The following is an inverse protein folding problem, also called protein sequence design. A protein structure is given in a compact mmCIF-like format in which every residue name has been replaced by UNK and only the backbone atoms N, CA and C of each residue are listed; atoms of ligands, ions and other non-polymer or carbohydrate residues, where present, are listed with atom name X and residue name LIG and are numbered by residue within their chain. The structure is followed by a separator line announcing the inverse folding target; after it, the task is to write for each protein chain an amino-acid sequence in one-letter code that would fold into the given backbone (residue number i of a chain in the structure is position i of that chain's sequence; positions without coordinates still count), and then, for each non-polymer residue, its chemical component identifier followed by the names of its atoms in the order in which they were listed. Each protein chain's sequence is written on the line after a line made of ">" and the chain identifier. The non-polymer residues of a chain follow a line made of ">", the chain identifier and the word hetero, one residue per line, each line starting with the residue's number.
data_IF_269549284462
#
_entry.id   IF_269549284462
#
_cell.length_a   1.000
_cell.length_b   1.000
_cell.length_c   1.000
_cell.angle_alpha   90.00
_cell.angle_beta   90.00
_cell.angle_gamma   90.00
#
_symmetry.space_group_name_H-M   'P 1'
#
loop_
_entity.id
_entity.type
_entity.pdbx_description
1 polymer ?
#
# COMPACT_ATOMS: atom_id res chain seq x y z
N UNK A 1 17.18 -0.58 -27.35
CA UNK A 1 16.69 0.77 -27.27
C UNK A 1 15.23 -0.22 -26.70
N UNK A 2 14.59 -0.01 -25.53
CA UNK A 2 13.67 -0.40 -25.45
C UNK A 2 12.22 0.62 -25.04
N UNK A 3 11.43 0.77 -26.14
CA UNK A 3 10.50 1.70 -26.39
C UNK A 3 9.56 1.50 -25.09
N UNK A 4 9.14 2.07 -24.57
CA UNK A 4 7.76 2.01 -23.65
C UNK A 4 6.78 2.26 -24.15
N UNK A 5 6.09 1.14 -24.54
CA UNK A 5 4.98 1.00 -25.58
C UNK A 5 3.82 1.91 -24.84
N UNK A 6 2.93 2.90 -25.46
CA UNK A 6 1.78 3.34 -25.50
C UNK A 6 1.20 2.48 -24.41
N UNK A 7 0.35 3.07 -23.48
CA UNK A 7 -0.35 2.70 -22.60
C UNK A 7 -1.62 1.46 -22.83
N UNK A 8 -2.17 0.27 -22.41
CA UNK A 8 -3.09 -0.40 -23.83
C UNK A 8 -4.51 0.57 -23.37
N UNK A 9 -4.88 -0.32 -24.69
CA UNK A 9 -5.90 0.65 -25.08
C UNK A 9 -7.60 0.05 -23.72
N UNK A 10 -7.26 -1.06 -23.16
CA UNK A 10 -7.74 -1.09 -22.04
C UNK A 10 -8.46 -0.49 -21.14
N UNK A 11 -7.31 0.92 -20.83
CA UNK A 11 -7.43 1.80 -19.52
C UNK A 11 -8.73 3.20 -20.60
N UNK A 12 -8.98 3.19 -21.83
CA UNK A 12 -9.50 4.02 -22.73
C UNK A 12 -10.89 4.39 -21.88
N UNK A 13 -11.33 3.16 -21.55
CA UNK A 13 -12.99 3.15 -20.41
C UNK A 13 -12.69 3.50 -19.50
N UNK A 14 -11.92 4.09 -18.91
CA UNK A 14 -11.89 4.37 -17.60
C UNK A 14 -11.44 5.53 -17.05
N UNK A 15 -12.72 6.50 -17.76
CA UNK A 15 -12.85 8.18 -18.06
C UNK A 15 -12.40 9.04 -16.92
N UNK A 16 -11.37 9.99 -17.02
CA UNK A 16 -10.98 10.76 -15.91
C UNK A 16 -12.51 11.76 -15.17
N UNK A 17 -13.71 11.52 -16.50
CA UNK A 17 -14.53 12.55 -16.38
C UNK A 17 -15.61 12.55 -15.17
N UNK A 18 -15.68 11.10 -14.80
CA UNK A 18 -16.82 10.06 -14.04
C UNK A 18 -16.95 10.32 -12.48
N UNK A 19 -15.45 10.71 -12.18
CA UNK A 19 -15.40 10.64 -10.47
C UNK A 19 -14.82 12.05 -9.59
N UNK A 20 -14.86 13.06 -10.73
CA UNK A 20 -14.38 14.60 -9.74
C UNK A 20 -15.09 14.74 -8.29
N UNK A 21 -16.82 14.20 -8.39
CA UNK A 21 -17.24 14.50 -7.41
C UNK A 21 -17.34 14.01 -6.20
N UNK A 22 -16.68 13.05 -6.12
CA UNK A 22 -16.44 12.48 -4.79
C UNK A 22 -14.96 11.82 -4.38
N UNK A 23 -14.00 13.49 -4.31
CA UNK A 23 -13.14 13.01 -2.70
C UNK A 23 -13.83 12.40 -1.96
N UNK A 24 -12.54 11.50 -1.18
CA UNK A 24 -11.70 12.15 -0.60
C UNK A 24 -10.88 10.68 0.21
N UNK A 25 -9.75 10.39 0.26
CA UNK A 25 -9.00 9.53 0.94
C UNK A 25 -8.61 7.71 0.28
N UNK A 26 -7.67 7.96 -0.87
CA UNK A 26 -6.42 7.04 -1.17
C UNK A 26 -6.70 5.59 -1.82
N UNK A 27 -7.91 5.18 -1.65
CA UNK A 27 -8.17 3.91 -2.04
C UNK A 27 -8.31 3.79 -3.74
N UNK A 28 -9.22 4.93 -4.32
CA UNK A 28 -8.90 5.18 -6.10
C UNK A 28 -7.69 4.95 -6.42
N UNK A 29 -6.63 6.45 -5.66
CA UNK A 29 -5.72 6.85 -6.17
C UNK A 29 -4.57 5.47 -6.38
N UNK A 30 -4.72 4.76 -5.02
CA UNK A 30 -3.89 3.42 -5.29
C UNK A 30 -4.21 2.61 -6.61
N UNK A 31 -5.20 2.18 -6.50
CA UNK A 31 -6.02 1.32 -8.11
C UNK A 31 -5.56 1.88 -8.92
N UNK A 32 -5.66 3.07 -9.88
CA UNK A 32 -5.10 3.91 -10.75
C UNK A 32 -3.61 3.57 -10.82
N UNK A 33 -2.88 3.67 -9.94
CA UNK A 33 -1.40 4.07 -9.85
C UNK A 33 -0.93 2.66 -9.81
N UNK A 34 -1.86 1.52 -9.28
CA UNK A 34 -1.39 -0.07 -9.53
C UNK A 34 -1.90 -0.43 -11.22
N UNK A 35 -2.71 -0.26 -11.66
CA UNK A 35 -3.17 -0.35 -13.24
C UNK A 35 -1.83 0.43 -14.07
N UNK A 36 -1.08 1.06 -13.78
CA UNK A 36 -0.08 1.87 -14.45
C UNK A 36 0.97 0.31 -14.68
N UNK A 37 1.10 0.15 -13.20
CA UNK A 37 2.85 -0.80 -12.92
C UNK A 37 2.32 -2.36 -12.62
N UNK A 38 1.13 -2.72 -13.01
CA UNK A 38 1.11 -3.60 -12.58
C UNK A 38 1.43 -4.85 -13.31
N UNK A 39 1.95 -5.03 -14.65
CA UNK A 39 2.39 -6.00 -15.14
C UNK A 39 3.78 -6.27 -13.96
N UNK A 40 4.75 -5.10 -14.03
CA UNK A 40 5.88 -5.74 -13.16
C UNK A 40 5.46 -6.05 -11.79
N UNK A 41 4.59 -5.16 -11.35
CA UNK A 41 4.43 -5.78 -9.50
C UNK A 41 3.65 -7.97 -9.97
N UNK A 42 2.99 -7.84 -10.77
CA UNK A 42 2.18 -9.68 -10.60
C UNK A 42 3.77 -10.23 -11.41
N UNK A 43 4.61 -9.69 -11.70
CA UNK A 43 5.82 -10.55 -12.08
C UNK A 43 6.79 -10.66 -10.75
N UNK A 44 6.91 -9.50 -9.93
CA UNK A 44 7.26 -9.74 -8.90
C UNK A 44 6.83 -10.28 -7.61
N UNK A 45 5.64 -10.52 -7.38
CA UNK A 45 4.55 -10.99 -6.42
C UNK A 45 3.73 -12.09 -6.13
N UNK A 46 3.93 -13.22 -5.67
CA UNK A 46 2.94 -14.54 -6.16
C UNK A 46 1.62 -14.46 -5.68
N UNK A 47 1.65 -13.28 -4.61
CA UNK A 47 0.59 -13.04 -3.87
C UNK A 47 0.13 -11.67 -3.29
N UNK A 48 -1.01 -11.14 -3.87
CA UNK A 48 -1.40 -9.33 -3.78
C UNK A 48 -2.83 -9.78 -2.83
N UNK A 49 -2.91 -8.67 -1.71
CA UNK A 49 -4.15 -8.66 -0.62
C UNK A 49 -4.53 -7.44 -0.97
N UNK A 50 -5.64 -6.71 -0.89
CA UNK A 50 -5.98 -5.47 -1.01
C UNK A 50 -6.43 -5.51 0.57
N UNK A 51 -6.12 -4.42 1.86
CA UNK A 51 -6.74 -3.87 2.58
C UNK A 51 -6.71 -2.74 2.79
N UNK A 52 -8.49 -2.19 2.68
CA UNK A 52 -9.30 -0.98 2.87
C UNK A 52 -9.51 -0.59 4.06
N UNK A 53 -9.65 0.71 4.58
CA UNK A 53 -10.05 0.91 5.93
C UNK A 53 -11.82 1.53 5.75
N UNK A 54 -11.93 1.05 4.18
CA UNK A 54 -12.94 2.01 3.98
C UNK A 54 -14.50 0.49 4.23
N UNK A 55 -15.49 1.00 3.89
CA UNK A 55 -16.79 -0.32 4.08
C UNK A 55 -16.10 -0.80 2.64
N UNK A 56 -17.01 -2.14 2.79
CA UNK A 56 -17.06 -3.07 1.55
C UNK A 56 -17.72 -2.71 0.13
N UNK A 57 -19.24 -2.08 0.68
CA UNK A 57 -19.76 -1.29 -0.02
C UNK A 57 -19.42 -0.20 -1.32
N UNK A 58 -18.78 0.40 -0.57
CA UNK A 58 -17.97 1.78 -1.02
C UNK A 58 -16.81 1.33 -1.93
N UNK A 59 -15.69 0.42 -1.42
CA UNK A 59 -14.75 -0.06 -2.16
C UNK A 59 -14.70 -1.26 -2.79
N UNK A 60 -15.70 -2.30 -3.13
CA UNK A 60 -15.94 -3.39 -3.71
C UNK A 60 -16.05 -3.20 -5.70
N UNK A 61 -16.87 -2.15 -5.50
CA UNK A 61 -17.26 -1.92 -6.85
C UNK A 61 -16.28 -1.15 -7.80
N UNK A 62 -15.11 -0.56 -6.95
CA UNK A 62 -13.96 0.59 -7.18
C UNK A 62 -12.95 -1.23 -7.97
N UNK A 63 -12.60 -2.20 -7.26
CA UNK A 63 -12.11 -3.04 -7.20
C UNK A 63 -12.28 -4.19 -8.03
N UNK A 64 -13.97 -4.17 -8.47
CA UNK A 64 -14.35 -5.10 -9.32
C UNK A 64 -14.13 -3.85 -10.72
N UNK A 65 -14.48 -2.39 -11.14
CA UNK A 65 -13.56 -2.10 -12.16
C UNK A 65 -12.21 -2.18 -12.32
N UNK A 66 -11.24 -2.43 -11.37
CA UNK A 66 -9.58 -2.37 -11.96
C UNK A 66 -9.41 -3.91 -11.93
N UNK A 67 -10.27 -4.75 -11.43
CA UNK A 67 -9.76 -6.18 -11.14
C UNK A 67 -10.77 -7.45 -11.42
N UNK A 68 -11.16 -6.50 -12.89
CA UNK A 68 -12.76 -7.65 -13.10
C UNK A 68 -12.74 -9.08 -13.60
N UNK A 69 -11.44 -9.61 -13.56
CA UNK A 69 -11.29 -10.58 -13.58
C UNK A 69 -10.85 -11.67 -12.76
N UNK A 70 -10.57 -10.65 -11.75
CA UNK A 70 -10.23 -11.31 -9.95
C UNK A 70 -9.06 -12.08 -9.91
N UNK A 71 -7.90 -11.29 -10.74
CA UNK A 71 -6.72 -11.68 -10.68
C UNK A 71 -5.80 -10.92 -9.92
N UNK A 72 -5.88 -10.10 -10.24
CA UNK A 72 -4.87 -8.67 -9.24
C UNK A 72 -4.77 -9.09 -7.75
N UNK A 73 -6.18 -9.24 -6.92
CA UNK A 73 -6.10 -9.92 -5.28
C UNK A 73 -6.61 -10.97 -5.53
N UNK A 74 -5.51 -11.79 -4.73
CA UNK A 74 -6.32 -13.03 -4.00
C UNK A 74 -6.82 -12.82 -3.10
N UNK A 75 -7.07 -11.70 -2.10
CA UNK A 75 -8.19 -11.37 -0.80
C UNK A 75 -8.07 -10.30 -0.57
N UNK A 76 -9.05 -9.40 -0.92
CA UNK A 76 -9.79 -8.15 0.01
C UNK A 76 -10.48 -8.24 1.01
N UNK A 77 -9.19 -7.65 1.75
CA UNK A 77 -10.09 -7.14 3.20
C UNK A 77 -10.46 -5.64 3.62
N UNK A 78 -11.62 -5.36 4.26
CA UNK A 78 -12.26 -3.78 4.21
C UNK A 78 -12.14 -3.68 5.77
N UNK A 79 -13.17 -2.57 6.03
CA UNK A 79 -13.40 -1.83 7.51
C UNK A 79 -13.60 -2.51 8.04
N UNK A 80 -14.10 -3.84 8.03
CA UNK A 80 -14.73 -5.19 9.07
C UNK A 80 -13.53 -6.06 9.84
N UNK A 81 -12.42 -5.48 9.06
CA UNK A 81 -11.12 -6.73 9.10
C UNK A 81 -9.63 -5.70 9.99
N UNK A 82 -10.36 -4.73 10.06
CA UNK A 82 -9.67 -3.79 10.68
C UNK A 82 -9.70 -3.84 12.45
N UNK A 83 -8.64 -3.66 13.00
CA UNK A 83 -8.72 -3.54 14.52
C UNK A 83 -8.67 -2.01 14.95
N UNK A 84 -9.77 -2.05 15.52
CA UNK A 84 -10.17 0.05 16.16
C UNK A 84 -9.35 -0.16 17.34
N UNK A 85 -8.61 0.98 17.31
CA UNK A 85 -8.21 1.74 18.37
C UNK A 85 -7.61 3.19 18.50
N UNK A 86 -8.46 3.85 19.35
CA UNK A 86 -8.80 5.36 19.34
C UNK A 86 -9.12 6.15 17.80
N UNK A 87 -10.45 5.33 17.86
CA UNK A 87 -10.70 5.32 16.21
C UNK A 87 -10.19 5.44 15.22
N UNK A 88 -9.34 4.72 15.35
CA UNK A 88 -8.38 4.34 14.23
C UNK A 88 -8.55 3.02 13.55
N UNK A 89 -8.52 2.75 12.70
CA UNK A 89 -8.20 1.51 11.64
C UNK A 89 -6.90 1.21 11.68
N UNK A 90 -6.66 -0.24 12.38
CA UNK A 90 -5.31 -0.82 12.29
C UNK A 90 -5.03 -2.08 11.78
N UNK A 91 -4.46 -1.94 10.33
CA UNK A 91 -4.46 -3.03 9.58
C UNK A 91 -3.25 -3.81 10.22
N UNK A 92 -3.64 -5.49 10.63
CA UNK A 92 -3.46 -6.35 12.12
C UNK A 92 -2.62 -7.24 10.99
N UNK A 93 -1.51 -7.13 10.47
CA UNK A 93 -1.25 -7.66 9.41
C UNK A 93 -1.19 -9.85 9.81
N UNK A 94 -1.09 -9.71 10.55
CA UNK A 94 -0.81 -11.07 11.33
C UNK A 94 -2.79 -11.96 10.91
N UNK A 95 -3.61 -10.93 10.78
CA UNK A 95 -4.51 -11.51 9.96
C UNK A 95 -4.85 -12.53 8.47
N UNK A 96 -3.89 -12.34 8.10
CA UNK A 96 -3.74 -12.94 7.02
C UNK A 96 -2.66 -14.00 7.10
N UNK A 97 -2.22 -14.64 8.35
CA UNK A 97 -1.74 -16.00 8.31
C UNK A 97 -0.45 -16.28 7.81
N UNK A 98 0.08 -15.11 7.00
CA UNK A 98 1.28 -15.38 6.40
C UNK A 98 2.56 -15.12 7.15
N UNK A 99 3.67 -15.92 6.78
CA UNK A 99 5.09 -15.07 7.82
C UNK A 99 5.17 -13.59 7.64
N UNK A 100 5.36 -13.35 8.58
CA UNK A 100 5.38 -11.65 9.06
C UNK A 100 7.36 -11.06 8.08
N UNK A 101 8.10 -12.66 8.07
CA UNK A 101 9.37 -12.38 7.46
C UNK A 101 9.16 -11.99 5.55
N UNK A 102 8.09 -12.76 5.13
CA UNK A 102 7.63 -12.72 3.94
C UNK A 102 6.21 -11.85 3.60
N UNK A 103 6.22 -11.02 4.30
CA UNK A 103 4.80 -9.88 4.22
C UNK A 103 5.43 -8.29 4.32
N UNK A 104 4.75 -7.64 3.66
CA UNK A 104 4.79 -6.00 3.91
C UNK A 104 3.76 -5.54 3.32
N UNK A 105 3.38 -4.12 3.59
CA UNK A 105 2.53 -3.32 3.87
C UNK A 105 3.07 -2.00 2.95
N UNK A 106 2.19 -1.42 1.70
CA UNK A 106 3.08 -0.09 1.10
C UNK A 106 0.96 0.41 1.40
N UNK A 107 1.65 1.90 2.15
CA UNK A 107 0.45 2.57 2.34
C UNK A 107 0.66 3.91 2.93
N UNK A 108 0.18 4.90 2.01
CA UNK A 108 -0.06 6.59 2.58
C UNK A 108 0.10 6.61 3.83
N UNK A 109 -0.56 6.26 4.98
CA UNK A 109 -0.62 6.27 6.11
C UNK A 109 -0.38 5.25 6.80
N UNK A 110 1.08 5.69 7.55
CA UNK A 110 2.09 5.64 8.74
C UNK A 110 1.22 4.39 10.06
N UNK A 111 0.46 5.56 10.59
CA UNK A 111 -0.48 4.91 11.56
C UNK A 111 -1.14 3.79 11.43
N UNK A 112 -2.10 3.41 10.43
CA UNK A 112 -2.66 1.92 10.11
C UNK A 112 -1.82 0.70 10.10
N UNK A 113 -0.17 1.10 9.78
CA UNK A 113 0.70 -0.30 10.22
C UNK A 113 1.49 0.19 11.41
N UNK A 114 1.03 0.50 11.84
CA UNK A 114 1.76 0.67 13.30
C UNK A 114 2.36 -0.27 14.55
N UNK A 115 1.38 -1.05 13.82
CA UNK A 115 1.72 -2.73 14.84
C UNK A 115 2.71 -3.27 14.33
N UNK A 116 2.79 -3.08 12.71
CA UNK A 116 4.00 -3.97 11.95
C UNK A 116 4.89 -3.08 11.31
N UNK A 117 5.52 -2.21 12.10
CA UNK A 117 6.59 -0.63 11.68
C UNK A 117 7.85 -1.44 10.30
N UNK A 118 8.08 -2.62 10.65
CA UNK A 118 9.12 -3.17 10.13
C UNK A 118 8.66 -3.64 8.98
N UNK A 119 7.14 -3.95 8.80
CA UNK A 119 6.81 -4.25 7.13
C UNK A 119 6.44 -3.57 6.89
N UNK A 120 6.20 -2.30 7.35
CA UNK A 120 5.53 -0.98 6.51
C UNK A 120 6.27 0.05 5.70
N UNK A 121 5.91 -0.29 4.40
CA UNK A 121 6.91 1.11 3.49
C UNK A 121 5.72 2.15 3.26
N UNK A 122 6.41 3.55 4.08
CA UNK A 122 5.29 4.27 3.82
C UNK A 122 5.28 4.55 2.09
N UNK A 123 4.32 5.26 1.22
CA UNK A 123 4.35 6.00 0.11
C UNK A 123 3.35 7.61 0.37
N UNK A 124 4.03 8.18 -0.93
CA UNK A 124 3.09 9.38 -0.90
C UNK A 124 1.25 9.08 -1.30
N UNK A 125 0.88 10.28 -0.18
CA UNK A 125 0.03 10.05 -1.14
C UNK A 125 -0.54 11.09 -2.33
N UNK A 126 -1.60 10.04 -3.42
CA UNK A 126 -1.51 10.60 -4.51
C UNK A 126 -2.93 11.18 -4.54
N UNK A 127 -3.00 12.43 -5.23
CA UNK A 127 -3.65 13.16 -5.10
C UNK A 127 -4.13 13.76 -6.89
N UNK A 128 -4.38 13.06 -8.23
CA UNK A 128 -4.71 13.17 -9.44
C UNK A 128 -3.78 13.56 -10.40
N UNK A 129 -2.36 13.70 -10.04
CA UNK A 129 -1.11 14.28 -10.42
C UNK A 129 -0.40 13.13 -11.56
N UNK A 130 -0.94 13.19 -12.51
CA UNK A 130 -0.04 12.36 -13.58
C UNK A 130 1.25 12.73 -13.84
N UNK A 131 1.98 13.23 -13.22
CA UNK A 131 3.41 13.21 -13.22
C UNK A 131 3.55 12.48 -11.94
N UNK A 132 2.88 12.07 -11.03
CA UNK A 132 3.42 11.26 -10.01
C UNK A 132 4.31 9.68 -10.14
N UNK A 133 5.08 9.64 -9.84
CA UNK A 133 5.95 8.33 -9.89
C UNK A 133 6.26 7.66 -8.93
N UNK A 134 5.74 7.54 -7.38
CA UNK A 134 6.18 7.42 -6.29
C UNK A 134 5.83 5.53 -6.56
N UNK A 135 4.95 5.27 -6.76
CA UNK A 135 5.40 3.33 -7.07
C UNK A 135 5.89 3.57 -7.67
N UNK A 136 6.01 3.60 -9.11
CA UNK A 136 7.42 3.37 -9.95
C UNK A 136 8.93 3.22 -9.30
N UNK A 137 9.21 4.49 -8.82
CA UNK A 137 10.13 4.84 -8.22
C UNK A 137 10.12 3.45 -6.96
N UNK A 138 9.48 3.20 -6.20
CA UNK A 138 9.63 1.77 -5.05
C UNK A 138 9.62 0.66 -5.66
N UNK A 139 9.56 0.38 -6.96
CA UNK A 139 9.85 -0.94 -7.66
C UNK A 139 11.33 -1.60 -7.73
N UNK A 140 12.09 -0.81 -7.77
CA UNK A 140 13.59 -0.86 -7.85
C UNK A 140 14.03 -1.70 -6.15
N UNK A 141 13.34 -1.11 -5.58
CA UNK A 141 13.40 -1.50 -3.94
C UNK A 141 12.50 -2.33 -4.02
N UNK A 142 11.38 -2.91 -4.39
CA UNK A 142 10.20 -4.36 -4.14
C UNK A 142 11.34 -5.11 -4.62
N UNK A 143 11.66 -5.23 -5.80
CA UNK A 143 12.64 -6.12 -6.57
C UNK A 143 13.53 -6.37 -5.52
N UNK A 144 14.07 -6.14 -4.76
CA UNK A 144 14.94 -6.35 -3.50
C UNK A 144 14.09 -7.12 -2.32
N UNK A 145 13.25 -7.19 -2.37
CA UNK A 145 12.21 -8.29 -1.31
C UNK A 145 11.80 -9.54 -1.66
N UNK A 146 12.03 -9.55 -3.22
CA UNK A 146 11.36 -10.87 -3.55
C UNK A 146 12.06 -12.11 -2.93
N UNK A 147 13.34 -12.20 -3.22
CA UNK A 147 14.45 -13.33 -2.90
C UNK A 147 15.26 -13.62 -1.68
N UNK A 148 14.14 -12.44 -0.60
CA UNK A 148 15.18 -12.28 1.21
C UNK A 148 14.46 -13.14 1.81
N UNK A 149 15.59 -14.04 2.90
CA UNK A 149 14.61 -14.52 3.95
C UNK A 149 13.49 -13.97 4.76
N UNK A 150 14.03 -12.40 5.23
CA UNK A 150 13.17 -11.77 6.00
C UNK A 150 13.54 -9.87 5.31
N UNK A 151 12.14 -9.62 4.81
CA UNK A 151 11.92 -8.59 4.64
C UNK A 151 11.97 -7.27 5.03
N UNK A 152 11.54 -7.70 7.08
CA UNK A 152 11.96 -6.51 8.00
C UNK A 152 12.99 -6.00 8.19
N UNK A 153 14.07 -6.60 8.30
CA UNK A 153 15.44 -5.57 8.64
C UNK A 153 15.91 -4.72 7.33
N UNK A 154 15.27 -5.32 5.98
CA UNK A 154 15.54 -4.23 4.96
C UNK A 154 14.57 -3.25 4.64
N UNK A 155 13.35 -3.21 5.15
CA UNK A 155 12.14 -2.04 4.93
C UNK A 155 12.71 -1.44 6.30
N UNK A 156 13.08 -1.80 7.62
CA UNK A 156 13.61 -1.17 8.32
C UNK A 156 15.21 -0.45 8.06
N UNK A 157 15.71 -1.29 7.56
CA UNK A 157 16.74 -0.41 6.96
C UNK A 157 16.95 0.92 6.74
N UNK A 158 15.85 1.17 5.12
CA UNK A 158 15.27 1.94 4.16
C UNK A 158 14.53 2.97 4.77
N UNK A 159 13.62 3.22 5.82
CA UNK A 159 12.30 4.12 5.98
C UNK A 159 12.37 3.90 7.56
N UNK A 160 13.12 3.28 8.08
CA UNK A 160 12.64 3.46 9.63
C UNK A 160 14.59 3.67 10.30
N UNK A 161 15.66 3.49 10.21
CA UNK A 161 16.89 3.90 10.78
C UNK A 161 17.64 4.84 11.61
N UNK A 162 16.31 6.13 11.57
CA UNK A 162 16.30 7.17 12.19
C UNK A 162 15.61 6.80 13.66
N UNK A 163 15.05 5.46 14.03
CA UNK A 163 14.10 5.29 15.36
C UNK A 163 14.95 4.74 16.33
N UNK A 164 16.32 4.55 16.01
CA UNK A 164 17.32 3.58 16.76
C UNK A 164 17.97 5.05 18.02
N UNK A 165 18.00 5.86 18.13
CA UNK A 165 18.35 6.94 19.11
C UNK A 165 17.46 7.03 20.29
N UNK A 166 16.31 6.18 20.69
CA UNK A 166 15.30 6.39 21.59
C UNK A 166 15.54 5.39 22.62
N UNK A 167 15.92 5.54 23.81
CA UNK A 167 16.52 4.41 25.07
C UNK A 167 15.09 3.73 25.16
N UNK A 168 15.30 2.66 25.54
CA UNK A 168 14.13 0.94 26.22
C UNK A 168 13.36 1.80 26.87
N UNK A 169 13.61 2.83 27.09
CA UNK A 169 12.40 3.34 28.17
C UNK A 169 11.18 4.09 27.42
N UNK A 170 11.61 4.01 26.14
CA UNK A 170 10.57 5.14 25.12
C UNK A 170 9.70 4.11 24.17
N UNK A 171 9.49 3.45 24.73
CA UNK A 171 8.34 2.67 24.25
C UNK A 171 6.95 3.68 23.83
N UNK A 172 6.65 4.76 24.43
CA UNK A 172 6.18 5.68 23.96
C UNK A 172 6.46 6.78 22.79
N UNK A 173 8.02 6.96 22.77
CA UNK A 173 8.41 7.65 21.78
C UNK A 173 7.97 7.43 20.50
N UNK A 174 7.83 6.07 20.42
CA UNK A 174 7.77 5.57 18.74
C UNK A 174 6.27 5.74 18.57
N UNK A 175 5.24 5.60 19.63
CA UNK A 175 4.09 5.96 19.41
C UNK A 175 3.59 7.66 19.06
N UNK A 176 4.89 8.51 19.60
CA UNK A 176 4.59 10.27 19.13
C UNK A 176 5.60 10.34 18.09
N UNK A 177 6.39 9.45 17.22
CA UNK A 177 6.64 9.81 16.14
C UNK A 177 5.87 9.52 14.64
N UNK A 178 5.07 8.12 15.11
CA UNK A 178 4.06 7.53 13.77
C UNK A 178 2.85 8.82 14.42
N UNK A 179 2.34 9.49 15.61
CA UNK A 179 1.35 10.48 15.76
C UNK A 179 1.73 11.78 15.01
N UNK A 180 2.94 12.23 14.80
CA UNK A 180 3.42 13.77 14.78
C UNK A 180 3.77 13.87 13.25
N UNK A 181 4.29 12.76 12.65
CA UNK A 181 4.18 12.80 11.19
C UNK A 181 2.67 12.60 10.03
N UNK A 182 1.94 13.03 10.26
CA UNK A 182 0.67 13.32 9.74
C UNK A 182 0.99 14.15 8.87
N UNK A 183 1.48 14.25 7.33
CA UNK A 183 1.35 14.87 6.24
C UNK A 183 0.18 14.96 5.27
#
# INVERSE_FOLDING_TARGET
>A
MVSIGSPCNCLKEYTENQHCDSNVFGDDAFARLYAFVDADIEALFQQKIRISASRRSYTANMLDILDPRNKLFSRRLYRDSCKWEDGHCLKDLRLLAIDMAKVFIIDNTPRVFRLHVNNGIPIKSWYWDCRDHALRNLLPFLEKLVDVDDVRPIIAARFWKRVKSAPPSAAHIRRKFLLRNSF
#
